data_IF_123387414360
#
_entry.id   IF_123387414360
#
_cell.length_a   1.000
_cell.length_b   1.000
_cell.length_c   1.000
_cell.angle_alpha   90.00
_cell.angle_beta   90.00
_cell.angle_gamma   90.00
#
_symmetry.space_group_name_H-M   'P 1'
#
loop_
_entity.id
_entity.type
_entity.pdbx_description
1 polymer ?
#
# COMPACT_ATOMS: atom_id res chain seq x y z
N UNK A 1 -12.11 -37.70 13.51
CA UNK A 1 -10.58 -37.58 13.55
C UNK A 1 -10.17 -36.82 11.93
N UNK A 2 -10.85 -37.88 10.94
CA UNK A 2 -10.70 -37.50 9.43
C UNK A 2 -11.61 -36.21 8.88
N UNK A 3 -12.75 -36.17 9.57
CA UNK A 3 -13.30 -34.98 9.25
C UNK A 3 -12.68 -33.80 9.50
N UNK A 4 -11.84 -33.61 10.81
CA UNK A 4 -11.15 -32.51 11.37
C UNK A 4 -10.02 -32.46 10.68
N UNK A 5 -9.23 -33.24 9.88
CA UNK A 5 -7.96 -33.21 9.10
C UNK A 5 -8.21 -32.45 7.58
N UNK A 6 -9.89 -33.15 7.67
CA UNK A 6 -10.48 -32.41 6.05
C UNK A 6 -10.62 -31.04 6.24
N UNK A 7 -10.86 -30.22 7.31
CA UNK A 7 -11.69 -29.33 7.65
C UNK A 7 -9.99 -28.19 7.93
N UNK A 8 -8.96 -28.69 8.42
CA UNK A 8 -7.90 -27.64 8.78
C UNK A 8 -7.04 -27.73 7.40
N UNK A 9 -7.41 -28.59 6.60
CA UNK A 9 -6.76 -28.51 5.17
C UNK A 9 -7.07 -27.63 4.51
N UNK A 10 -8.73 -27.79 4.49
CA UNK A 10 -9.88 -26.24 3.55
C UNK A 10 -9.13 -25.44 4.28
N UNK A 11 -8.87 -24.68 5.36
CA UNK A 11 -8.78 -23.44 6.30
C UNK A 11 -7.26 -23.24 5.64
N UNK A 12 -6.04 -23.86 5.43
CA UNK A 12 -4.44 -24.19 5.09
C UNK A 12 -4.76 -23.44 3.94
N UNK A 13 -5.57 -23.88 2.62
CA UNK A 13 -5.51 -23.84 1.23
C UNK A 13 -6.63 -22.68 1.03
N UNK A 14 -7.55 -22.31 1.91
CA UNK A 14 -8.13 -20.88 1.43
C UNK A 14 -7.20 -19.74 2.38
N UNK A 15 -6.35 -19.85 3.11
CA UNK A 15 -5.09 -18.70 3.96
C UNK A 15 -3.83 -18.53 2.34
N UNK A 16 -3.67 -19.59 1.68
CA UNK A 16 -2.40 -19.75 1.18
C UNK A 16 -3.39 -19.11 -0.61
N UNK A 17 -4.56 -19.35 -0.76
CA UNK A 17 -5.25 -18.43 -1.84
C UNK A 17 -5.00 -16.88 -1.83
N UNK A 18 -5.45 -16.43 -0.27
CA UNK A 18 -5.65 -15.25 -0.18
C UNK A 18 -4.43 -14.83 -0.45
N UNK A 19 -3.45 -15.24 0.25
CA UNK A 19 -1.68 -15.05 -0.04
C UNK A 19 -1.43 -14.53 -0.66
N UNK A 20 -1.50 -16.01 -1.96
CA UNK A 20 -1.46 -15.83 -3.46
C UNK A 20 -1.53 -14.48 -4.41
N UNK A 21 -3.22 -14.47 -3.90
CA UNK A 21 -3.35 -13.31 -4.47
C UNK A 21 -3.14 -11.75 -3.85
N UNK A 22 -3.04 -11.79 -2.77
CA UNK A 22 -2.04 -10.54 -2.11
C UNK A 22 -0.70 -9.90 -2.44
N UNK A 23 0.14 -11.69 -2.61
CA UNK A 23 1.41 -11.26 -3.99
C UNK A 23 1.28 -10.94 -5.08
N UNK A 24 0.26 -11.49 -6.06
CA UNK A 24 0.23 -10.82 -7.52
C UNK A 24 0.38 -9.59 -6.91
N UNK A 25 -0.98 -9.19 -6.30
CA UNK A 25 -1.68 -7.47 -6.09
C UNK A 25 -0.23 -6.78 -5.74
N UNK A 26 0.25 -7.39 -4.46
CA UNK A 26 1.42 -6.00 -4.47
C UNK A 26 2.77 -6.31 -5.20
N UNK A 27 3.14 -7.56 -6.34
CA UNK A 27 4.12 -7.37 -6.69
C UNK A 27 3.43 -6.00 -8.19
N UNK A 28 2.20 -6.04 -8.78
CA UNK A 28 2.08 -5.48 -9.55
C UNK A 28 1.78 -4.03 -8.61
N UNK A 29 1.39 -4.08 -7.99
CA UNK A 29 1.84 -2.67 -7.35
C UNK A 29 2.91 -2.07 -7.11
N UNK A 30 3.94 -2.92 -6.97
CA UNK A 30 4.91 -2.46 -6.48
C UNK A 30 6.07 -1.86 -8.06
N UNK A 31 5.59 -2.77 -8.80
CA UNK A 31 6.03 -2.56 -10.40
C UNK A 31 5.60 -1.37 -10.92
N UNK A 32 4.51 -0.96 -10.97
CA UNK A 32 3.60 0.24 -10.76
C UNK A 32 4.30 1.57 -10.07
N UNK A 33 4.63 1.58 -8.98
CA UNK A 33 5.23 2.36 -8.46
C UNK A 33 6.43 2.77 -9.11
N UNK A 34 7.37 1.79 -9.10
CA UNK A 34 8.76 1.65 -9.78
C UNK A 34 8.84 2.38 -11.11
N UNK A 35 7.90 1.92 -12.13
CA UNK A 35 7.54 2.55 -13.25
C UNK A 35 7.30 3.63 -12.94
N UNK A 36 6.37 4.58 -12.28
CA UNK A 36 6.13 6.10 -11.74
C UNK A 36 7.37 6.68 -11.18
N UNK A 37 8.21 5.79 -10.72
CA UNK A 37 8.98 6.87 -9.71
C UNK A 37 10.97 6.56 -10.51
N UNK A 38 10.84 5.65 -11.35
CA UNK A 38 12.11 5.26 -11.60
C UNK A 38 12.68 6.63 -12.46
N UNK A 39 11.91 7.41 -12.96
CA UNK A 39 12.58 8.89 -14.08
C UNK A 39 13.02 10.00 -12.79
N UNK A 40 12.15 10.16 -11.52
CA UNK A 40 12.46 10.75 -10.75
C UNK A 40 13.70 11.60 -10.05
N UNK A 41 13.98 12.79 -10.09
CA UNK A 41 15.22 13.25 -9.38
C UNK A 41 15.23 12.59 -8.26
N UNK A 42 14.12 13.05 -7.01
CA UNK A 42 14.33 12.26 -6.08
C UNK A 42 14.64 10.61 -5.89
N UNK A 43 13.89 9.88 -6.68
CA UNK A 43 14.71 8.07 -7.02
C UNK A 43 15.91 8.15 -6.61
N UNK A 44 16.88 8.92 -7.12
CA UNK A 44 18.55 8.88 -6.40
C UNK A 44 19.10 9.39 -5.85
N UNK A 45 18.38 10.59 -5.67
CA UNK A 45 18.48 11.79 -4.50
C UNK A 45 17.94 12.37 -3.64
N UNK A 46 17.40 11.87 -2.27
CA UNK A 46 16.56 12.29 -1.01
C UNK A 46 16.50 13.57 -0.82
N UNK A 47 18.01 14.62 -0.93
CA UNK A 47 17.33 16.27 -1.22
C UNK A 47 16.36 16.27 -1.75
N UNK A 48 15.80 15.84 -3.08
CA UNK A 48 15.19 16.33 -3.65
C UNK A 48 13.79 16.20 -3.45
N UNK A 49 13.53 15.30 -2.15
CA UNK A 49 12.15 15.47 -1.54
C UNK A 49 11.75 16.77 -1.11
N UNK A 50 12.88 17.59 -0.25
CA UNK A 50 12.75 18.58 0.01
C UNK A 50 12.53 19.66 -0.94
N UNK A 51 13.48 19.62 -1.84
CA UNK A 51 14.01 20.83 -2.74
C UNK A 51 13.52 20.53 -4.17
N UNK A 52 12.62 20.90 -4.73
CA UNK A 52 11.73 20.55 -6.27
C UNK A 52 12.67 21.25 -7.44
N UNK A 53 12.34 21.02 -8.61
CA UNK A 53 13.05 22.32 -10.05
C UNK A 53 12.59 23.52 -9.18
N UNK A 54 13.81 24.08 -9.69
CA UNK A 54 13.32 25.75 -9.70
C UNK A 54 13.67 26.18 -8.50
N UNK A 55 12.68 27.14 -7.37
CA UNK A 55 12.73 27.19 -6.26
C UNK A 55 11.71 27.16 -5.61
N UNK A 56 10.90 25.95 -5.86
CA UNK A 56 9.95 24.94 -5.39
C UNK A 56 11.31 24.18 -4.40
N UNK A 57 10.15 25.05 -2.89
CA UNK A 57 10.76 24.59 -1.36
C UNK A 57 9.57 23.52 -0.69
N UNK A 58 9.62 22.85 0.10
CA UNK A 58 8.42 21.91 0.41
C UNK A 58 8.16 23.02 1.39
N UNK A 59 6.57 23.68 1.85
CA UNK A 59 5.53 22.68 1.19
C UNK A 59 5.01 22.94 -0.07
N UNK A 60 5.61 23.89 -0.69
CA UNK A 60 5.10 24.16 -1.73
C UNK A 60 5.75 23.60 -2.95
N UNK A 61 5.57 22.28 -2.87
CA UNK A 61 6.04 21.37 -4.06
C UNK A 61 4.64 21.17 -5.23
N UNK A 62 4.74 21.56 -6.73
CA UNK A 62 4.05 20.61 -7.70
C UNK A 62 4.33 19.77 -8.06
N UNK A 63 3.01 18.90 -7.48
CA UNK A 63 3.03 17.13 -7.64
C UNK A 63 2.27 17.03 -9.30
N UNK A 64 3.39 16.24 -9.98
CA UNK A 64 3.48 16.02 -11.07
C UNK A 64 1.80 14.84 -11.30
N UNK A 65 1.33 15.12 -12.08
CA UNK A 65 0.18 13.95 -12.67
C UNK A 65 0.22 12.29 -12.14
N UNK A 66 1.24 12.04 -12.51
CA UNK A 66 1.65 10.42 -12.44
C UNK A 66 1.71 10.12 -11.22
N UNK A 67 2.34 10.88 -10.59
CA UNK A 67 2.74 11.03 -9.11
C UNK A 67 1.09 11.26 -8.39
N UNK A 68 0.27 12.12 -8.58
CA UNK A 68 -0.98 11.98 -7.95
C UNK A 68 -1.64 11.14 -8.35
N UNK A 69 -1.34 10.08 -9.50
CA UNK A 69 -2.39 8.52 -9.76
C UNK A 69 -1.89 8.23 -8.99
N UNK A 70 -0.57 7.93 -8.45
CA UNK A 70 0.43 6.74 -8.00
C UNK A 70 -0.55 7.37 -5.93
N UNK A 71 -0.77 8.21 -5.71
CA UNK A 71 -0.99 9.06 -4.29
C UNK A 71 -2.57 8.09 -4.68
N UNK A 72 -3.21 8.37 -5.48
CA UNK A 72 -4.85 8.12 -5.04
C UNK A 72 -4.81 6.47 -5.11
N UNK A 73 -3.96 5.73 -6.08
CA UNK A 73 -3.65 4.24 -5.60
C UNK A 73 -3.12 3.68 -4.64
N UNK A 74 -2.31 4.23 -3.96
CA UNK A 74 -1.83 3.62 -2.71
C UNK A 74 -2.47 4.02 -2.05
N UNK A 75 -3.46 5.32 -1.67
CA UNK A 75 -4.19 5.62 -0.69
C UNK A 75 -6.03 4.91 -0.88
N UNK A 76 -6.26 4.08 -2.11
CA UNK A 76 -7.68 3.36 -2.43
C UNK A 76 -7.42 2.11 -1.94
N UNK A 77 -5.51 1.59 -2.26
CA UNK A 77 -5.61 0.71 -2.14
C UNK A 77 -5.83 0.32 -0.73
N UNK A 78 -5.37 1.39 0.29
CA UNK A 78 -5.09 0.79 1.51
C UNK A 78 -6.69 0.94 2.02
N UNK A 79 -7.23 2.12 2.18
CA UNK A 79 -8.82 1.95 2.06
C UNK A 79 -9.21 0.86 1.90
N UNK A 80 -9.18 0.17 0.57
CA UNK A 80 -10.01 -1.10 0.53
C UNK A 80 -9.92 -1.74 1.40
N UNK A 81 -7.55 -2.22 1.71
CA UNK A 81 -7.64 -3.25 2.38
C UNK A 81 -8.10 -2.88 4.27
N UNK A 82 -8.46 -1.87 4.51
CA UNK A 82 -9.02 -2.20 5.52
C UNK A 82 -10.59 -2.61 5.59
N UNK A 83 -11.41 -1.96 4.46
CA UNK A 83 -12.92 -2.49 4.34
C UNK A 83 -12.57 -4.20 4.31
N UNK A 84 -11.99 -5.04 3.41
CA UNK A 84 -11.19 -6.32 2.86
C UNK A 84 -11.17 -7.15 4.45
N UNK A 85 -9.87 -6.38 5.67
CA UNK A 85 -9.46 -6.84 6.91
C UNK A 85 -11.00 -6.75 7.65
N UNK A 86 -11.96 -5.78 7.99
CA UNK A 86 -12.70 -5.92 8.73
C UNK A 86 -13.97 -7.17 7.81
N UNK A 87 -14.19 -6.97 6.54
CA UNK A 87 -15.02 -7.37 6.17
C UNK A 87 -15.29 -9.17 5.39
N UNK A 88 -13.97 -8.98 4.60
CA UNK A 88 -13.63 -9.87 3.70
C UNK A 88 -12.63 -11.20 3.98
N UNK A 89 -11.80 -10.76 5.03
CA UNK A 89 -10.41 -11.70 5.12
C UNK A 89 -10.71 -12.41 6.14
N UNK A 90 -9.89 -13.81 6.12
CA UNK A 90 -9.79 -14.69 7.00
C UNK A 90 -9.32 -13.72 8.27
N UNK A 91 -9.96 -13.43 9.73
CA UNK A 91 -9.25 -13.19 10.53
C UNK A 91 -8.03 -13.75 11.53
N UNK A 92 -6.81 -13.05 11.20
CA UNK A 92 -5.54 -13.92 12.12
C UNK A 92 -5.05 -13.13 13.33
N UNK A 93 -4.23 -13.86 13.96
CA UNK A 93 -4.14 -13.07 15.61
C UNK A 93 -3.77 -12.16 15.35
N UNK A 94 -2.70 -11.40 14.46
CA UNK A 94 -2.00 -9.91 13.68
C UNK A 94 -3.13 -9.00 13.18
N UNK A 95 -4.45 -9.36 13.42
CA UNK A 95 -5.37 -8.58 12.92
C UNK A 95 -5.09 -6.64 13.31
N UNK A 96 -4.80 -7.14 14.62
CA UNK A 96 -5.23 -5.72 15.17
C UNK A 96 -3.88 -4.79 14.59
N UNK A 97 -2.60 -5.55 14.67
CA UNK A 97 -1.23 -4.65 14.08
C UNK A 97 -1.68 -4.54 13.13
N UNK A 98 -1.63 -5.20 11.77
CA UNK A 98 -1.92 -4.95 10.54
C UNK A 98 -3.44 -3.98 10.19
N UNK A 99 -4.82 -4.18 11.40
CA UNK A 99 -5.31 -3.25 11.15
C UNK A 99 -4.60 -1.30 11.48
N UNK A 100 -3.87 -1.36 12.50
CA UNK A 100 -3.42 0.02 13.25
C UNK A 100 -2.09 0.26 12.06
N UNK A 101 -1.41 -0.73 11.34
CA UNK A 101 -0.20 -0.15 10.23
C UNK A 101 -1.27 0.34 8.91
N UNK A 102 -2.50 -0.35 8.73
CA UNK A 102 -3.21 0.01 7.45
C UNK A 102 -3.44 1.72 7.56
N UNK A 103 -3.98 2.28 8.86
CA UNK A 103 -4.28 3.40 9.10
C UNK A 103 -3.78 3.93 9.62
N UNK A 104 -2.47 4.38 9.73
CA UNK A 104 -1.15 4.63 10.21
C UNK A 104 -0.96 5.42 8.77
N UNK A 105 -0.69 4.38 7.55
CA UNK A 105 -0.27 4.04 6.26
C UNK A 105 -1.20 5.27 5.73
N UNK A 106 -2.15 5.22 5.91
CA UNK A 106 -3.45 6.23 5.14
C UNK A 106 -3.54 7.35 5.62
N UNK A 107 -2.94 7.55 6.84
CA UNK A 107 -2.59 8.92 7.74
C UNK A 107 -1.14 9.60 7.17
N UNK A 108 -0.50 8.63 7.04
CA UNK A 108 0.72 9.36 6.25
C UNK A 108 0.70 9.48 4.66
N UNK A 109 0.09 8.65 4.12
CA UNK A 109 -0.06 8.65 2.80
C UNK A 109 -0.98 10.21 2.60
N UNK A 110 -2.20 10.37 3.31
CA UNK A 110 -2.79 11.76 3.22
C UNK A 110 -2.23 12.90 3.76
N UNK A 111 -1.16 12.77 4.87
CA UNK A 111 -0.54 14.24 5.06
C UNK A 111 0.42 14.04 4.34
N UNK A 112 1.12 13.13 3.54
CA UNK A 112 2.50 13.92 2.10
C UNK A 112 1.50 14.43 1.08
N UNK A 113 0.54 14.15 1.04
CA UNK A 113 -0.23 14.62 -0.32
C UNK A 113 -0.80 16.03 0.39
N UNK A 114 -1.14 16.21 1.41
CA UNK A 114 -1.76 17.88 1.79
C UNK A 114 -0.36 18.33 1.75
N UNK A 115 0.68 17.91 2.53
CA UNK A 115 1.58 18.64 2.87
C UNK A 115 3.05 18.51 1.85
N UNK A 116 2.56 18.45 0.89
CA UNK A 116 3.62 18.51 -0.31
C UNK A 116 3.81 19.73 -1.09
#
# INVERSE_FOLDING_TARGET
MMESDTDERRKKIRKFKESAWKCVYYLSAEILALSVTYDEPWFRNTRNFWVGPGDQVWPDQKIKLKLRGLYMYVAGFYAYSIFALVFWETRRSDFGVSMGHHVATVILIVLSYIFR
#
